data_IF_319725780563
#
_entry.id   IF_319725780563
#
_cell.length_a   1.000
_cell.length_b   1.000
_cell.length_c   1.000
_cell.angle_alpha   90.00
_cell.angle_beta   90.00
_cell.angle_gamma   90.00
#
_symmetry.space_group_name_H-M   'P 1'
#
loop_
_entity.id
_entity.type
_entity.pdbx_description
1 polymer ?
#
# COMPACT_ATOMS: atom_id res chain seq x y z
N UNK A 1 -23.95 5.01 -17.15
CA UNK A 1 -23.37 5.54 -16.23
C UNK A 1 -24.32 5.75 -14.99
N UNK A 2 -24.01 4.37 -14.44
CA UNK A 2 -25.44 5.13 -12.90
C UNK A 2 -24.89 6.03 -12.46
N UNK A 3 -25.40 7.08 -11.86
CA UNK A 3 -25.17 8.60 -11.41
C UNK A 3 -25.49 7.48 -9.67
N UNK A 4 -23.91 8.31 -9.39
CA UNK A 4 -23.70 8.23 -7.92
C UNK A 4 -24.86 9.16 -6.66
N UNK A 5 -25.32 9.36 -6.64
CA UNK A 5 -26.50 9.96 -6.16
C UNK A 5 -26.46 10.14 -4.42
N UNK A 6 -26.30 11.06 -3.82
CA UNK A 6 -26.69 11.46 -2.16
C UNK A 6 -25.93 10.55 -1.66
N UNK A 7 -24.74 10.36 -2.12
CA UNK A 7 -23.46 9.75 -1.39
C UNK A 7 -23.76 10.73 0.05
N UNK A 8 -23.54 11.58 0.42
CA UNK A 8 -23.02 12.59 0.99
C UNK A 8 -24.08 12.50 1.97
N UNK A 9 -25.36 12.14 1.99
CA UNK A 9 -25.83 11.98 3.12
C UNK A 9 -25.68 10.38 4.05
N UNK A 10 -25.07 9.51 2.87
CA UNK A 10 -25.19 8.24 3.85
C UNK A 10 -23.04 8.38 4.99
N UNK A 11 -22.39 9.57 4.38
CA UNK A 11 -21.44 9.81 5.28
C UNK A 11 -21.60 11.02 5.88
N UNK A 12 -21.09 11.26 7.18
CA UNK A 12 -21.14 11.94 8.00
C UNK A 12 -20.44 13.21 8.84
N UNK A 13 -19.26 12.55 8.27
CA UNK A 13 -17.82 12.94 8.84
C UNK A 13 -16.42 12.81 8.14
N UNK A 14 -17.78 12.67 6.77
CA UNK A 14 -16.18 12.22 5.71
C UNK A 14 -16.36 12.83 4.32
N UNK A 15 -15.43 13.25 4.05
CA UNK A 15 -15.28 14.50 2.55
C UNK A 15 -16.13 13.89 1.49
N UNK A 16 -16.48 14.25 0.90
CA UNK A 16 -17.13 14.07 -0.84
C UNK A 16 -16.20 14.64 -1.78
N UNK A 17 -15.47 14.04 -2.79
CA UNK A 17 -15.23 14.81 -3.74
C UNK A 17 -15.56 14.50 -4.69
N UNK A 18 -15.67 15.00 -6.42
CA UNK A 18 -16.64 14.65 -7.63
C UNK A 18 -15.29 15.39 -8.17
N UNK A 19 -14.69 14.09 -9.39
CA UNK A 19 -14.09 14.54 -10.67
C UNK A 19 -12.64 14.51 -9.98
N UNK A 20 -11.92 13.79 -8.53
CA UNK A 20 -10.84 14.38 -7.55
C UNK A 20 -9.62 13.42 -8.72
N UNK A 21 -8.59 14.54 -8.94
CA UNK A 21 -7.58 14.13 -9.50
C UNK A 21 -6.55 12.98 -8.39
N UNK A 22 -6.59 11.69 -8.96
CA UNK A 22 -5.65 10.80 -7.80
C UNK A 22 -4.25 10.54 -7.85
N UNK A 23 -3.58 11.74 -8.80
CA UNK A 23 -2.84 11.79 -8.77
C UNK A 23 -2.18 12.52 -7.27
N UNK A 24 -2.44 13.16 -6.76
CA UNK A 24 -2.45 13.71 -5.52
C UNK A 24 -2.09 12.72 -4.41
N UNK A 25 -2.66 11.41 -4.59
CA UNK A 25 -3.36 10.75 -3.49
C UNK A 25 -2.32 9.26 -4.25
N UNK A 26 -1.34 9.51 -4.92
CA UNK A 26 -0.34 8.44 -5.50
C UNK A 26 1.63 8.60 -5.32
N UNK A 27 1.65 7.62 -4.74
CA UNK A 27 3.73 8.08 -5.07
C UNK A 27 4.07 8.22 -5.98
N UNK A 28 3.37 7.69 -6.93
CA UNK A 28 3.87 7.94 -8.37
C UNK A 28 4.01 9.25 -9.12
N UNK A 29 3.01 10.12 -8.42
CA UNK A 29 2.24 11.23 -9.10
C UNK A 29 1.66 10.78 -10.47
N UNK A 30 0.78 9.82 -10.80
CA UNK A 30 0.27 9.10 -11.58
C UNK A 30 -1.15 9.13 -11.87
N UNK A 31 -1.52 9.30 -12.61
CA UNK A 31 -3.56 9.01 -12.23
C UNK A 31 -4.71 9.76 -12.83
N UNK A 32 -5.51 9.91 -13.25
CA UNK A 32 -6.50 10.33 -13.88
C UNK A 32 -7.75 10.86 -13.07
N UNK A 33 -8.86 10.80 -13.08
CA UNK A 33 -9.85 11.59 -11.84
C UNK A 33 -10.62 10.60 -11.30
N UNK A 34 -11.09 10.56 -9.80
CA UNK A 34 -12.06 9.39 -9.23
C UNK A 34 -13.37 10.21 -9.55
N UNK A 35 -14.69 9.20 -10.05
CA UNK A 35 -15.65 9.89 -10.57
C UNK A 35 -16.21 10.20 -9.35
N UNK A 36 -16.04 8.92 -8.03
CA UNK A 36 -16.70 10.39 -6.49
C UNK A 36 -15.35 9.76 -6.12
N UNK A 37 -15.01 10.25 -5.10
CA UNK A 37 -13.64 9.62 -3.97
C UNK A 37 -14.40 10.61 -2.66
N UNK A 38 -13.99 9.67 -1.91
CA UNK A 38 -14.48 9.65 -0.18
C UNK A 38 -13.21 9.48 0.65
N UNK A 39 -13.07 10.49 1.17
CA UNK A 39 -11.56 10.77 2.34
C UNK A 39 -12.45 10.46 3.56
N UNK A 40 -12.30 9.30 4.24
CA UNK A 40 -13.04 8.27 5.41
C UNK A 40 -11.94 8.76 6.76
N UNK A 41 -12.79 8.84 7.45
CA UNK A 41 -12.36 9.42 8.94
C UNK A 41 -12.65 8.33 10.16
N UNK A 42 -13.58 7.78 9.54
CA UNK A 42 -13.95 6.87 10.94
C UNK A 42 -15.03 5.52 10.24
N UNK A 43 -14.78 4.30 10.87
CA UNK A 43 -15.42 2.89 10.49
C UNK A 43 -17.14 3.05 10.19
N UNK A 44 -18.03 4.05 10.70
CA UNK A 44 -19.33 4.09 10.43
C UNK A 44 -19.58 4.58 8.67
N UNK A 45 -18.89 5.58 8.31
CA UNK A 45 -19.00 6.06 7.06
C UNK A 45 -18.30 5.25 6.31
N UNK A 46 -17.10 4.57 6.80
CA UNK A 46 -16.70 3.40 5.89
C UNK A 46 -17.56 2.02 5.44
N UNK A 47 -18.38 1.63 6.37
CA UNK A 47 -19.57 1.10 6.62
C UNK A 47 -20.71 1.24 5.39
N UNK A 48 -21.37 2.26 5.45
CA UNK A 48 -22.01 3.04 4.98
C UNK A 48 -21.35 3.20 3.31
N UNK A 49 -20.53 3.24 3.20
CA UNK A 49 -20.10 3.62 1.86
C UNK A 49 -19.63 2.12 0.92
N UNK A 50 -19.23 1.14 1.94
CA UNK A 50 -19.59 -0.41 1.26
C UNK A 50 -20.91 -1.04 1.29
N UNK A 51 -22.21 -0.79 2.42
CA UNK A 51 -23.32 -1.24 2.33
C UNK A 51 -24.04 -0.30 0.81
N UNK A 52 -23.90 0.96 1.00
CA UNK A 52 -24.52 1.93 -0.49
C UNK A 52 -23.69 1.25 -1.64
N UNK A 53 -22.18 1.12 -1.55
CA UNK A 53 -21.61 0.67 -3.15
C UNK A 53 -22.65 -0.64 -3.64
N UNK A 54 -22.52 -1.88 -2.38
CA UNK A 54 -23.00 -3.17 -3.15
C UNK A 54 -24.66 -2.91 -3.48
N UNK A 55 -25.16 -2.46 -2.20
CA UNK A 55 -26.77 -2.03 -2.69
C UNK A 55 -26.94 -1.65 -3.83
N UNK A 56 -26.15 -0.81 -4.78
CA UNK A 56 -26.53 -0.03 -6.05
C UNK A 56 -25.45 -0.21 -7.01
N UNK A 57 -24.76 -1.56 -6.77
CA UNK A 57 -23.85 -2.24 -7.76
C UNK A 57 -23.08 -1.26 -7.99
N UNK A 58 -22.43 0.01 -7.53
CA UNK A 58 -20.95 1.33 -7.78
C UNK A 58 -20.30 -0.02 -7.65
N UNK A 59 -18.90 -0.19 -8.38
CA UNK A 59 -17.86 -0.27 -7.95
C UNK A 59 -17.27 0.48 -7.06
N UNK A 60 -16.34 -0.24 -6.02
CA UNK A 60 -15.77 0.39 -4.76
C UNK A 60 -13.92 0.13 -4.41
N UNK A 61 -13.36 1.20 -5.09
CA UNK A 61 -12.03 0.74 -4.35
C UNK A 61 -11.56 1.59 -3.78
N UNK A 62 -10.46 0.94 -2.41
CA UNK A 62 -10.16 1.47 -1.50
C UNK A 62 -8.74 1.46 -1.79
N UNK A 63 -8.46 2.94 -1.37
CA UNK A 63 -7.32 3.06 -1.63
C UNK A 63 -6.64 3.69 0.01
N UNK A 64 -5.40 3.04 0.56
CA UNK A 64 -4.32 3.41 1.72
C UNK A 64 -4.07 4.83 0.88
N UNK A 65 -2.58 4.25 1.51
CA UNK A 65 -1.02 5.84 0.92
C UNK A 65 -0.81 5.89 -0.17
N UNK A 66 -1.08 5.06 -1.51
CA UNK A 66 -1.14 4.93 -2.48
C UNK A 66 0.42 4.89 -2.78
N UNK A 67 0.84 3.88 -2.01
CA UNK A 67 2.36 3.74 -2.19
C UNK A 67 2.95 2.19 -3.25
N UNK A 68 1.74 1.47 -3.21
CA UNK A 68 1.94 0.25 -4.29
C UNK A 68 1.32 0.18 -5.32
N UNK A 69 0.92 1.35 -6.07
CA UNK A 69 -0.56 1.03 -7.06
C UNK A 69 0.13 2.52 -7.83
N UNK A 70 -0.01 1.75 -9.66
CA UNK A 70 -0.52 2.30 -10.78
C UNK A 70 -1.98 3.14 -10.71
N UNK A 71 -2.50 4.32 -11.10
CA UNK A 71 -3.70 4.74 -11.30
C UNK A 71 -3.65 4.80 -12.85
N UNK A 72 -4.79 4.24 -13.56
CA UNK A 72 -5.12 4.60 -14.81
C UNK A 72 -5.33 6.07 -15.17
N UNK A 73 -4.56 6.44 -16.18
CA UNK A 73 -4.89 7.93 -16.56
C UNK A 73 -5.92 8.47 -16.94
N UNK A 74 -6.76 6.97 -17.36
CA UNK A 74 -8.65 7.31 -17.53
C UNK A 74 -9.44 7.57 -16.07
N UNK A 75 -8.30 7.42 -15.05
CA UNK A 75 -8.76 7.56 -13.36
C UNK A 75 -9.73 6.39 -13.30
N UNK A 76 -10.37 6.74 -12.21
CA UNK A 76 -11.51 4.95 -11.60
C UNK A 76 -13.01 5.44 -11.82
N UNK A 77 -13.50 4.82 -12.59
CA UNK A 77 -15.18 4.78 -12.41
C UNK A 77 -15.63 4.15 -11.16
N UNK A 78 -16.89 5.02 -10.62
CA UNK A 78 -17.65 4.57 -9.51
C UNK A 78 -16.97 5.37 -7.67
N UNK A 79 -16.53 4.53 -6.93
CA UNK A 79 -16.28 5.20 -5.81
C UNK A 79 -14.54 5.09 -5.31
N UNK A 80 -14.07 5.79 -5.06
CA UNK A 80 -12.53 5.53 -4.34
C UNK A 80 -12.77 6.10 -3.07
N UNK A 81 -12.49 5.13 -2.00
CA UNK A 81 -12.57 5.62 -0.85
C UNK A 81 -11.35 5.49 -0.16
N UNK A 82 -11.10 6.60 0.32
CA UNK A 82 -9.59 6.69 0.68
C UNK A 82 -9.25 6.62 2.34
N UNK A 83 -8.72 5.89 2.91
CA UNK A 83 -8.24 5.33 4.16
C UNK A 83 -7.81 6.79 5.41
N UNK A 84 -6.78 7.07 4.58
CA UNK A 84 -5.68 7.65 5.10
C UNK A 84 -5.79 8.76 6.41
N UNK A 85 -7.17 9.60 6.31
CA UNK A 85 -8.10 9.97 7.62
C UNK A 85 -8.08 9.02 8.53
N UNK A 86 -8.28 7.67 8.68
CA UNK A 86 -8.75 6.71 9.47
C UNK A 86 -7.59 5.96 10.44
N UNK A 87 -7.45 7.46 10.96
CA UNK A 87 -5.60 7.21 12.02
C UNK A 87 -6.01 7.08 13.01
N UNK A 88 -6.61 6.48 14.15
CA UNK A 88 -6.17 6.43 15.31
C UNK A 88 -5.88 5.37 15.48
N UNK A 89 -5.15 5.52 16.94
CA UNK A 89 -4.42 3.97 17.56
C UNK A 89 -4.00 4.52 18.73
N UNK A 90 -4.22 3.25 19.57
CA UNK A 90 -4.21 3.11 20.89
C UNK A 90 -3.38 1.73 21.40
N UNK A 91 -3.07 1.75 23.03
CA UNK A 91 -2.19 0.82 23.55
C UNK A 91 -3.25 0.60 24.23
N UNK A 92 -3.69 -0.92 24.28
CA UNK A 92 -4.81 -1.91 25.17
C UNK A 92 -3.42 -2.52 25.63
N UNK A 93 -3.92 -3.31 26.93
CA UNK A 93 -3.71 -4.10 28.16
C UNK A 93 -2.85 -5.36 27.36
N UNK A 94 -1.94 -5.47 27.77
CA UNK A 94 -0.86 -6.54 27.59
C UNK A 94 -0.25 -6.23 26.10
N UNK A 95 0.36 -5.35 26.54
CA UNK A 95 1.16 -4.38 25.26
C UNK A 95 0.72 -4.78 23.79
N UNK A 96 -0.76 -4.64 23.46
CA UNK A 96 -1.47 -4.54 22.36
C UNK A 96 -1.73 -3.74 21.75
N UNK A 97 -1.32 -3.01 20.31
CA UNK A 97 -1.66 -1.85 19.42
C UNK A 97 -3.03 -2.11 19.20
N UNK A 98 -3.99 -1.46 18.74
CA UNK A 98 -5.16 -0.91 17.92
C UNK A 98 -5.11 -0.26 17.37
N UNK A 99 -5.45 -0.26 15.70
CA UNK A 99 -5.11 1.57 14.97
C UNK A 99 -6.32 0.54 13.84
N UNK A 100 -6.49 1.96 13.55
CA UNK A 100 -7.14 1.95 12.15
C UNK A 100 -6.34 1.61 11.02
N UNK A 101 -6.83 1.65 9.76
CA UNK A 101 -6.42 0.63 8.40
C UNK A 101 -5.52 1.83 7.81
N UNK A 102 -6.01 3.16 7.85
CA UNK A 102 -5.29 4.16 7.29
C UNK A 102 -4.38 4.72 7.90
N UNK A 103 -4.02 4.50 8.91
CA UNK A 103 -2.64 4.91 9.97
C UNK A 103 -1.33 4.68 8.71
N UNK A 104 -0.58 5.60 9.26
CA UNK A 104 0.81 5.10 8.33
C UNK A 104 2.01 4.53 8.85
N UNK A 105 2.89 3.71 8.44
CA UNK A 105 3.91 2.91 9.61
C UNK A 105 5.00 3.35 9.96
N UNK A 106 4.86 5.20 9.56
CA UNK A 106 5.73 5.88 10.20
C UNK A 106 5.09 6.07 11.40
N UNK A 107 3.68 6.89 11.45
CA UNK A 107 2.96 7.02 12.98
C UNK A 107 3.00 5.46 13.77
N UNK A 108 3.10 4.24 13.23
CA UNK A 108 2.60 3.15 13.97
C UNK A 108 3.92 3.28 14.69
N UNK A 109 5.29 3.49 13.87
CA UNK A 109 6.54 3.22 14.29
C UNK A 109 6.84 3.71 15.42
N UNK A 110 6.39 5.62 15.23
CA UNK A 110 6.69 6.87 16.04
C UNK A 110 5.70 6.76 17.42
N UNK A 111 4.24 6.14 17.42
CA UNK A 111 3.91 5.21 18.70
C UNK A 111 4.43 4.04 19.20
N UNK A 112 5.68 3.06 18.47
CA UNK A 112 6.35 1.95 19.02
C UNK A 112 7.38 2.52 19.84
N UNK A 113 8.16 3.69 19.17
CA UNK A 113 9.07 4.33 20.37
C UNK A 113 8.69 4.79 21.12
N UNK A 114 7.34 5.76 21.69
CA UNK A 114 6.94 6.07 22.60
C UNK A 114 6.47 5.13 23.76
N UNK A 115 6.12 4.32 23.11
CA UNK A 115 5.77 3.23 24.55
C UNK A 115 6.72 1.94 24.87
N UNK A 116 8.11 2.61 24.29
CA UNK A 116 8.45 0.80 24.34
C UNK A 116 8.22 0.18 23.77
N UNK A 117 8.27 -0.54 22.81
CA UNK A 117 7.64 -1.32 22.03
C UNK A 117 8.47 -1.50 21.35
N UNK A 118 8.87 -2.72 20.91
CA UNK A 118 9.99 -3.82 19.62
C UNK A 118 9.35 -4.22 18.84
N UNK A 119 10.03 -4.54 17.75
CA UNK A 119 9.48 -5.49 17.07
C UNK A 119 8.83 -4.98 15.70
N UNK A 120 8.65 -4.00 15.37
CA UNK A 120 7.75 -3.52 14.13
C UNK A 120 8.81 -2.68 13.95
N UNK A 121 10.49 -2.37 14.10
CA UNK A 121 11.05 -1.80 13.02
C UNK A 121 11.64 -1.90 11.82
N UNK A 122 11.89 -2.74 11.30
CA UNK A 122 11.43 -3.23 9.87
C UNK A 122 10.58 -2.53 8.98
N UNK A 123 9.30 -2.16 9.57
CA UNK A 123 8.36 -1.47 8.78
C UNK A 123 8.78 0.27 8.95
N UNK A 124 9.45 1.20 9.46
CA UNK A 124 10.10 2.19 9.37
C UNK A 124 11.01 1.89 8.40
N UNK A 125 10.11 3.62 7.32
CA UNK A 125 10.30 4.26 6.06
C UNK A 125 9.13 3.15 5.64
N UNK A 126 8.65 2.24 5.55
CA UNK A 126 8.05 2.12 4.65
C UNK A 126 6.51 2.97 4.06
N UNK A 127 6.57 3.79 2.93
CA UNK A 127 5.60 4.73 2.97
C UNK A 127 4.21 4.26 2.31
N UNK A 128 3.84 3.28 3.51
CA UNK A 128 2.53 2.61 3.73
C UNK A 128 1.66 2.69 4.70
N UNK A 129 0.04 2.71 4.24
CA UNK A 129 -0.66 2.60 5.64
C UNK A 129 -0.87 1.41 6.34
N UNK A 130 -1.04 0.89 7.19
CA UNK A 130 -1.44 -0.34 7.95
C UNK A 130 -1.87 -1.17 7.07
N UNK A 131 -3.57 -0.84 6.80
CA UNK A 131 -4.24 -1.78 5.78
C UNK A 131 -3.76 -2.08 5.05
N UNK A 132 -2.94 -1.20 3.87
CA UNK A 132 -2.04 -2.19 2.77
C UNK A 132 -1.13 -2.84 3.46
N UNK A 133 -0.01 -2.50 4.45
CA UNK A 133 0.79 -3.09 5.00
C UNK A 133 0.11 -4.97 5.26
N UNK A 134 -0.70 -4.50 5.77
CA UNK A 134 -1.35 -5.89 6.13
C UNK A 134 -2.11 -7.14 4.87
N UNK A 135 -2.70 -6.11 3.91
CA UNK A 135 -2.84 -6.37 2.34
C UNK A 135 -2.29 -7.26 2.00
N UNK A 136 -0.66 -6.78 1.69
CA UNK A 136 0.32 -7.02 1.09
C UNK A 136 1.44 -7.81 1.79
N UNK A 137 1.15 -8.38 3.35
CA UNK A 137 2.01 -8.93 4.43
C UNK A 137 3.50 -7.93 4.20
N UNK A 138 3.43 -6.87 3.90
CA UNK A 138 4.82 -6.14 4.14
C UNK A 138 5.72 -6.13 5.09
N UNK A 139 6.76 -6.18 4.09
CA UNK A 139 8.14 -6.86 5.16
C UNK A 139 9.67 -5.80 4.54
N UNK A 140 10.42 -5.86 5.23
CA UNK A 140 11.48 -5.49 5.17
C UNK A 140 12.59 -6.01 5.54
N UNK A 141 13.78 -6.19 5.71
CA UNK A 141 15.12 -6.22 6.33
C UNK A 141 14.75 -7.29 7.35
N UNK A 142 14.07 -8.60 7.10
CA UNK A 142 13.98 -9.95 7.43
C UNK A 142 12.56 -9.58 8.46
N UNK A 143 11.87 -8.78 8.70
CA UNK A 143 11.14 -9.16 9.40
C UNK A 143 9.65 -8.58 8.16
N UNK A 144 8.08 -9.15 8.68
CA UNK A 144 6.90 -9.16 7.73
C UNK A 144 6.11 -9.33 8.94
N UNK A 145 5.03 -8.12 8.38
CA UNK A 145 3.83 -8.30 9.53
C UNK A 145 3.10 -9.05 9.96
N UNK A 146 2.71 -10.35 9.54
CA UNK A 146 2.51 -11.92 9.74
C UNK A 146 3.19 -12.15 11.24
N UNK A 147 4.45 -11.63 11.62
CA UNK A 147 5.39 -11.35 12.74
C UNK A 147 4.66 -10.72 14.19
N UNK A 148 3.91 -9.93 13.65
CA UNK A 148 3.50 -8.80 14.98
C UNK A 148 1.60 -8.79 15.01
N UNK A 149 1.29 -9.22 13.56
CA UNK A 149 -0.54 -9.06 13.90
C UNK A 149 -0.65 -10.41 14.38
N UNK A 150 -2.03 -9.99 14.99
CA UNK A 150 -2.36 -10.74 15.70
C UNK A 150 -4.08 -11.03 15.62
N UNK A 151 -4.75 -10.15 15.37
CA UNK A 151 -6.04 -10.24 14.84
C UNK A 151 -6.33 -9.28 13.63
N UNK A 152 -6.78 -9.16 12.25
CA UNK A 152 -7.86 -7.96 11.86
C UNK A 152 -9.09 -7.96 11.62
N UNK A 153 -9.35 -6.86 12.27
CA UNK A 153 -11.05 -6.70 11.62
C UNK A 153 -11.31 -5.80 10.43
N UNK A 154 -12.39 -6.63 9.29
CA UNK A 154 -12.66 -6.55 8.18
C UNK A 154 -14.53 -5.88 8.11
N UNK A 155 -14.98 -5.59 6.94
CA UNK A 155 -15.97 -5.41 6.45
C UNK A 155 -15.93 -6.49 5.35
N UNK A 156 -17.40 -7.31 5.51
CA UNK A 156 -17.73 -8.28 3.92
C UNK A 156 -18.01 -6.88 3.06
N UNK A 157 -18.58 -7.72 2.07
CA UNK A 157 -19.17 -6.54 1.00
C UNK A 157 -20.70 -6.75 1.33
N UNK A 158 -21.16 -6.92 2.12
CA UNK A 158 -22.43 -6.92 2.91
C UNK A 158 -22.28 -5.57 3.68
N UNK A 159 -21.49 -5.28 4.33
CA UNK A 159 -20.78 -3.98 5.23
C UNK A 159 -21.13 -5.13 6.67
N UNK A 160 -20.79 -5.80 6.66
CA UNK A 160 -20.69 -6.85 8.28
C UNK A 160 -19.66 -7.02 8.55
N UNK A 161 -19.27 -6.68 9.75
CA UNK A 161 -17.80 -6.74 10.61
C UNK A 161 -17.35 -8.43 10.73
N UNK A 162 -16.42 -8.69 10.40
CA UNK A 162 -15.50 -9.92 10.53
C UNK A 162 -14.37 -9.83 10.53
N UNK A 163 -13.90 -10.90 11.87
CA UNK A 163 -12.67 -10.60 12.31
C UNK A 163 -11.52 -11.90 11.79
N UNK A 164 -10.48 -11.77 11.02
CA UNK A 164 -9.93 -12.47 11.02
C UNK A 164 -8.43 -12.82 12.15
N UNK A 165 -8.04 -14.07 12.96
CA UNK A 165 -6.81 -14.23 13.66
C UNK A 165 -5.43 -14.44 12.48
N UNK A 166 -4.53 -14.49 13.22
CA UNK A 166 -3.33 -14.45 12.19
C UNK A 166 -3.29 -15.44 11.18
N UNK A 167 -3.56 -16.67 11.64
CA UNK A 167 -3.82 -18.16 10.42
C UNK A 167 -4.71 -17.67 9.81
N UNK A 168 -5.77 -17.37 10.04
CA UNK A 168 -6.62 -16.95 8.78
C UNK A 168 -6.54 -16.11 7.79
N UNK A 169 -5.82 -15.48 8.42
CA UNK A 169 -5.30 -13.88 7.48
C UNK A 169 -4.29 -14.39 6.15
N UNK A 170 -3.72 -15.97 6.53
CA UNK A 170 -3.44 -16.51 5.81
C UNK A 170 -1.59 -16.07 4.96
N UNK A 171 -0.90 -15.76 5.34
CA UNK A 171 0.00 -14.62 5.10
C UNK A 171 1.41 -15.08 4.80
N UNK A 172 1.27 -14.67 3.27
CA UNK A 172 2.37 -15.39 2.86
C UNK A 172 3.35 -14.44 2.55
N UNK A 173 4.35 -15.04 1.20
CA UNK A 173 5.23 -13.17 0.20
C UNK A 173 4.40 -12.36 -0.60
N UNK A 174 4.35 -10.95 -0.26
CA UNK A 174 3.23 -10.19 -0.63
C UNK A 174 1.74 -10.54 -0.46
N UNK A 175 1.71 -11.57 0.03
CA UNK A 175 -0.15 -12.35 0.33
C UNK A 175 -0.66 -12.05 1.51
N UNK A 176 -2.23 -11.74 1.26
CA UNK A 176 -3.03 -12.33 2.63
C UNK A 176 -4.33 -12.76 1.62
N UNK A 177 -5.26 -13.28 2.87
CA UNK A 177 -6.41 -13.94 2.02
C UNK A 177 -7.29 -12.68 1.96
N UNK A 178 -7.31 -11.38 2.55
CA UNK A 178 -7.55 -10.23 1.32
C UNK A 178 -7.90 -10.19 0.40
N UNK A 179 -6.44 -10.63 -0.21
CA UNK A 179 -6.53 -10.41 -1.54
C UNK A 179 -7.55 -11.50 -2.72
N UNK A 180 -8.03 -12.36 -1.97
CA UNK A 180 -8.66 -12.95 -2.53
C UNK A 180 -10.50 -12.63 -2.02
N UNK A 181 -10.56 -12.54 -0.62
CA UNK A 181 -11.91 -12.40 -0.02
C UNK A 181 -12.42 -10.88 -0.37
N UNK A 182 -11.86 -9.75 -0.81
CA UNK A 182 -11.61 -8.69 -1.44
C UNK A 182 -12.66 -7.72 -0.23
N UNK A 183 -12.15 -8.61 1.41
CA UNK A 183 -12.87 -7.65 2.13
C UNK A 183 -12.06 -6.60 2.56
N UNK A 184 -12.74 -5.51 3.31
CA UNK A 184 -12.32 -3.92 3.49
C UNK A 184 -11.55 -3.98 4.92
N UNK A 185 -10.38 -3.96 5.23
CA UNK A 185 -9.70 -4.07 6.71
C UNK A 185 -9.85 -2.62 6.74
N UNK A 186 -10.45 -2.82 8.55
CA UNK A 186 -11.26 -1.53 8.82
C UNK A 186 -9.94 -1.47 10.05
N UNK A 187 -9.64 -2.32 10.73
CA UNK A 187 -8.71 -2.00 12.01
C UNK A 187 -7.75 -3.24 12.28
N UNK A 188 -6.57 -3.16 13.15
CA UNK A 188 -5.66 -4.21 12.88
C UNK A 188 -5.31 -4.18 14.57
N UNK A 189 -4.79 -5.17 14.99
CA UNK A 189 -4.42 -5.43 16.19
C UNK A 189 -3.05 -6.22 16.36
N UNK A 190 -2.14 -5.72 16.83
CA UNK A 190 -0.69 -5.91 16.83
C UNK A 190 -0.34 -6.35 18.30
N UNK A 191 0.41 -7.50 18.50
CA UNK A 191 0.42 -8.04 19.74
C UNK A 191 2.15 -7.81 19.84
N UNK A 192 2.74 -7.09 20.96
CA UNK A 192 4.19 -5.94 20.61
C UNK A 192 5.23 -6.71 21.49
N UNK A 193 6.30 -6.89 22.17
CA UNK A 193 7.01 -7.05 22.91
C UNK A 193 7.45 -5.47 23.72
N UNK A 194 8.43 -5.85 24.99
CA UNK A 194 8.53 -4.76 25.35
C UNK A 194 10.26 -4.59 24.97
N UNK A 195 10.61 -3.54 24.86
CA UNK A 195 12.30 -2.99 24.61
C UNK A 195 12.70 -1.74 25.05
N UNK A 196 13.91 -1.50 24.76
CA UNK A 196 13.96 -0.23 25.85
C UNK A 196 13.95 1.13 24.02
N UNK A 197 13.96 2.17 24.93
CA UNK A 197 13.58 3.72 23.69
C UNK A 197 15.02 3.48 23.07
N UNK A 198 16.02 3.49 23.50
CA UNK A 198 17.66 3.35 22.83
C UNK A 198 17.54 2.91 21.83
N UNK A 199 17.30 1.28 22.06
CA UNK A 199 17.35 0.26 20.70
C UNK A 199 16.49 0.09 20.41
N UNK A 200 15.77 0.57 20.61
CA UNK A 200 14.35 0.80 19.05
C UNK A 200 15.06 2.22 18.11
N UNK A 201 15.16 3.10 18.52
CA UNK A 201 15.43 4.11 18.08
C UNK A 201 16.89 3.84 17.35
N UNK A 202 17.77 3.62 18.25
CA UNK A 202 19.18 3.34 17.08
C UNK A 202 18.51 1.49 16.24
N UNK A 203 17.77 1.26 16.21
CA UNK A 203 17.14 0.28 14.84
C UNK A 203 16.55 0.95 13.86
N UNK A 204 16.07 2.05 13.76
CA UNK A 204 15.33 2.58 13.17
C UNK A 204 15.99 3.39 12.52
N UNK A 205 16.89 3.79 13.18
CA UNK A 205 17.93 4.60 12.49
C UNK A 205 18.79 3.96 11.55
N UNK A 206 19.35 3.26 11.85
CA UNK A 206 19.67 1.86 11.04
C UNK A 206 19.10 2.12 10.04
N UNK A 207 18.06 1.27 9.96
CA UNK A 207 17.33 0.87 9.02
C UNK A 207 16.74 1.77 7.87
N UNK A 208 16.76 3.10 8.63
CA UNK A 208 16.66 4.18 7.63
C UNK A 208 17.70 4.81 6.99
N UNK A 209 18.67 4.69 7.45
CA UNK A 209 19.74 4.98 6.81
C UNK A 209 20.02 4.05 5.28
N UNK A 210 20.08 2.38 5.76
CA UNK A 210 20.34 1.63 4.57
C UNK A 210 19.10 1.79 3.57
N UNK A 211 18.11 2.28 3.92
CA UNK A 211 16.67 3.09 2.87
C UNK A 211 17.31 3.80 1.94
N UNK A 212 17.58 4.64 2.70
CA UNK A 212 18.10 6.19 1.98
C UNK A 212 19.40 5.91 0.91
N UNK A 213 20.51 4.91 1.63
CA UNK A 213 21.81 5.08 1.14
C UNK A 213 21.43 4.11 -0.65
N UNK A 214 20.21 3.22 -0.30
CA UNK A 214 19.84 2.14 -1.99
C UNK A 214 18.88 2.78 -2.18
N UNK A 215 17.83 3.08 -1.46
CA UNK A 215 16.53 3.41 -2.45
C UNK A 215 16.66 4.72 -2.87
N UNK A 216 16.05 5.13 -4.73
CA UNK A 216 15.78 6.66 -4.93
C UNK A 216 14.84 7.27 -4.32
N UNK A 217 14.60 7.76 -2.91
CA UNK A 217 13.85 8.48 -2.24
C UNK A 217 13.50 9.80 -2.86
N UNK A 218 14.48 10.59 -3.40
CA UNK A 218 14.30 11.93 -4.32
C UNK A 218 13.00 11.73 -5.46
N UNK A 219 12.78 10.50 -6.12
CA UNK A 219 11.69 10.82 -7.20
C UNK A 219 10.22 9.83 -6.80
N UNK A 220 9.40 10.42 -7.03
CA UNK A 220 7.73 9.78 -6.88
C UNK A 220 8.03 8.51 -7.51
N UNK A 221 7.32 7.62 -6.48
CA UNK A 221 7.72 5.85 -7.32
C UNK A 221 6.70 5.14 -6.57
N UNK A 222 6.37 3.45 -6.72
CA UNK A 222 6.03 2.89 -6.26
C UNK A 222 6.69 1.58 -5.29
N UNK A 223 7.80 1.75 -4.93
CA UNK A 223 8.77 1.15 -4.34
C UNK A 223 9.35 0.18 -5.69
N UNK A 224 9.36 -1.03 -4.98
CA UNK A 224 10.16 -2.16 -5.98
C UNK A 224 8.61 -2.86 -6.64
N UNK A 225 8.88 -2.77 -8.12
CA UNK A 225 8.00 -2.88 -9.15
C UNK A 225 7.43 -4.19 -9.29
N UNK A 226 8.46 -5.15 -9.15
CA UNK A 226 8.46 -6.65 -9.12
C UNK A 226 8.81 -7.29 -7.99
N UNK A 227 7.87 -8.37 -8.08
CA UNK A 227 7.85 -9.62 -6.80
C UNK A 227 9.42 -10.39 -6.86
N UNK A 228 10.00 -10.87 -5.97
CA UNK A 228 11.39 -11.32 -6.16
C UNK A 228 10.74 -13.05 -6.22
N UNK A 229 11.86 -12.97 -7.55
CA UNK A 229 11.37 -14.77 -8.08
C UNK A 229 12.10 -15.66 -7.48
N UNK A 230 12.13 -16.98 -7.37
CA UNK A 230 12.55 -18.12 -6.58
C UNK A 230 14.32 -18.02 -7.11
N UNK A 231 14.86 -18.20 -6.66
CA UNK A 231 16.41 -17.84 -6.26
C UNK A 231 16.87 -16.73 -6.83
N UNK A 232 16.43 -15.87 -7.29
CA UNK A 232 17.33 -14.56 -8.04
C UNK A 232 16.50 -13.34 -7.55
N UNK A 233 17.20 -12.04 -7.78
CA UNK A 233 16.71 -11.28 -7.13
C UNK A 233 16.00 -9.97 -8.65
N UNK A 234 15.00 -9.69 -8.39
CA UNK A 234 14.34 -8.89 -9.73
C UNK A 234 15.30 -7.72 -9.54
N UNK A 235 16.04 -6.67 -8.74
CA UNK A 235 16.72 -5.90 -9.07
C UNK A 235 17.79 -6.20 -9.59
N UNK A 236 18.56 -7.00 -9.51
CA UNK A 236 19.65 -7.59 -9.56
C UNK A 236 19.68 -8.47 -11.57
N UNK A 237 18.54 -8.87 -11.65
CA UNK A 237 18.29 -9.36 -12.58
C UNK A 237 17.65 -8.06 -13.50
N UNK A 238 17.59 -6.79 -13.81
CA UNK A 238 17.22 -6.20 -14.33
C UNK A 238 18.81 -5.00 -14.46
N UNK A 239 19.34 -5.28 -13.54
CA UNK A 239 20.49 -4.24 -13.43
C UNK A 239 21.57 -5.37 -14.55
N UNK A 240 21.53 -6.33 -14.50
CA UNK A 240 22.66 -7.48 -15.20
C UNK A 240 22.25 -6.97 -16.88
N UNK A 241 20.48 -7.34 -16.93
CA UNK A 241 20.28 -6.87 -18.49
C UNK A 241 20.80 -5.73 -18.95
N UNK A 242 21.87 -4.88 -17.59
CA UNK A 242 21.87 -3.67 -18.26
C UNK A 242 21.04 -2.34 -18.59
N UNK A 243 19.57 -2.55 -17.57
CA UNK A 243 18.24 -1.52 -17.65
C UNK A 243 18.64 -0.37 -16.85
N UNK A 244 19.47 -0.27 -15.94
CA UNK A 244 19.31 1.16 -15.32
C UNK A 244 18.88 1.97 -16.11
N UNK A 245 18.52 3.32 -15.83
CA UNK A 245 18.06 4.10 -16.63
C UNK A 245 17.29 4.49 -17.95
N UNK A 246 16.92 3.23 -18.35
CA UNK A 246 15.79 2.84 -19.74
C UNK A 246 14.65 3.67 -18.77
N UNK A 247 14.43 4.66 -20.19
CA UNK A 247 13.32 5.38 -19.60
C UNK A 247 11.90 5.32 -20.92
N UNK A 248 11.09 5.54 -20.37
CA UNK A 248 9.76 5.49 -21.69
C UNK A 248 8.68 6.69 -21.05
N UNK A 249 9.19 7.71 -22.11
CA UNK A 249 7.97 9.02 -21.56
C UNK A 249 8.65 9.50 -20.40
N UNK A 250 7.99 9.95 -19.50
CA UNK A 250 8.53 10.23 -17.69
C UNK A 250 8.73 9.19 -16.80
N UNK A 251 8.79 7.96 -17.42
CA UNK A 251 9.16 6.90 -16.38
C UNK A 251 10.28 6.44 -16.50
N UNK A 252 10.77 6.22 -15.74
CA UNK A 252 12.44 5.60 -15.48
C UNK A 252 12.94 4.58 -14.95
N UNK A 253 13.47 3.45 -14.97
CA UNK A 253 14.23 2.24 -14.16
C UNK A 253 15.43 3.25 -13.70
N UNK A 254 15.30 3.31 -12.25
CA UNK A 254 15.92 3.68 -11.48
C UNK A 254 17.89 3.94 -11.24
N UNK A 255 18.21 4.68 -11.68
CA UNK A 255 20.02 4.30 -11.38
C UNK A 255 20.58 3.86 -10.60
N UNK A 256 19.93 4.03 -9.20
CA UNK A 256 20.05 4.12 -7.81
C UNK A 256 19.92 2.83 -7.52
N UNK A 257 18.81 1.94 -7.90
CA UNK A 257 18.16 0.75 -7.39
C UNK A 257 17.07 0.51 -8.29
N UNK A 258 17.66 -0.42 -9.33
CA UNK A 258 17.04 -1.22 -10.41
C UNK A 258 15.55 -2.02 -10.45
N UNK A 259 15.46 -2.39 -9.25
CA UNK A 259 14.23 -3.16 -9.00
C UNK A 259 12.81 -1.68 -8.66
N UNK A 260 13.25 -0.14 -9.01
CA UNK A 260 12.35 0.90 -8.53
C UNK A 260 12.23 1.31 -10.18
N UNK A 261 10.98 1.56 -10.09
CA UNK A 261 10.37 2.79 -11.68
C UNK A 261 10.32 4.08 -11.00
N UNK A 262 10.92 4.92 -11.20
CA UNK A 262 10.63 6.53 -11.10
C UNK A 262 9.81 7.30 -11.78
N UNK A 263 9.57 8.24 -11.26
CA UNK A 263 9.10 9.51 -11.92
C UNK A 263 9.49 10.34 -12.48
N UNK A 264 10.58 10.84 -13.27
CA UNK A 264 11.55 11.61 -13.31
C UNK A 264 10.79 13.16 -14.09
N UNK A 265 9.73 13.00 -14.74
CA UNK A 265 9.26 14.47 -15.62
C UNK A 265 7.95 13.87 -15.99
N UNK A 266 7.17 13.71 -15.43
CA UNK A 266 5.62 13.66 -15.46
C UNK A 266 4.77 12.49 -16.41
N UNK A 267 5.08 11.84 -15.47
CA UNK A 267 4.99 10.51 -16.06
C UNK A 267 3.72 10.00 -15.80
N UNK A 268 3.30 9.05 -16.66
CA UNK A 268 1.81 8.66 -16.95
C UNK A 268 1.64 7.01 -16.52
N UNK A 269 0.27 6.35 -16.39
CA UNK A 269 0.30 5.20 -15.95
C UNK A 269 0.67 4.44 -17.53
N UNK A 270 0.68 4.82 -18.32
CA UNK A 270 0.74 4.31 -19.70
C UNK A 270 2.20 4.30 -19.99
N UNK A 271 3.02 4.96 -19.47
CA UNK A 271 4.23 5.01 -19.22
C UNK A 271 5.25 4.13 -18.27
N UNK A 272 4.55 3.89 -17.40
CA UNK A 272 5.21 3.06 -16.03
C UNK A 272 4.53 1.71 -16.82
N UNK A 273 3.61 0.96 -17.62
CA UNK A 273 2.65 -0.27 -18.16
C UNK A 273 4.19 -0.52 -19.37
N UNK A 274 4.05 0.47 -19.96
CA UNK A 274 5.29 0.05 -21.20
C UNK A 274 6.46 0.20 -20.75
N UNK A 275 6.88 0.13 -19.74
CA UNK A 275 8.28 0.58 -18.84
C UNK A 275 8.28 -1.00 -18.51
N UNK A 276 7.02 -1.39 -17.98
CA UNK A 276 6.89 -2.74 -16.86
C UNK A 276 7.30 -3.56 -18.33
N UNK A 277 6.86 -3.71 -19.20
CA UNK A 277 6.33 -4.61 -20.32
C UNK A 277 7.81 -4.77 -21.01
N UNK A 278 8.32 -3.87 -21.42
CA UNK A 278 9.86 -3.81 -22.00
C UNK A 278 10.89 -4.42 -21.24
N UNK A 279 10.99 -3.97 -19.65
CA UNK A 279 12.01 -4.31 -18.65
C UNK A 279 11.56 -6.71 -18.43
N UNK A 280 10.11 -7.05 -18.39
CA UNK A 280 9.74 -7.81 -17.93
C UNK A 280 10.39 -8.96 -19.44
N UNK A 281 10.30 -8.44 -20.74
CA UNK A 281 10.72 -8.44 -22.16
C UNK A 281 12.37 -9.30 -22.27
N UNK A 282 12.87 -7.70 -21.82
CA UNK A 282 14.40 -7.73 -21.82
C UNK A 282 15.27 -8.89 -20.82
N UNK A 283 14.19 -8.70 -19.43
CA UNK A 283 15.00 -9.82 -18.29
C UNK A 283 14.85 -11.21 -18.95
N UNK A 284 13.40 -11.64 -19.47
CA UNK A 284 13.37 -12.89 -19.82
C UNK A 284 13.91 -13.52 -20.96
N UNK A 285 14.56 -12.37 -22.11
CA UNK A 285 15.27 -12.75 -23.03
C UNK A 285 16.31 -13.29 -22.61
N UNK A 286 17.25 -12.34 -21.60
CA UNK A 286 18.69 -12.60 -21.09
C UNK A 286 18.91 -13.29 -20.33
N UNK A 287 17.89 -13.61 -19.49
CA UNK A 287 18.34 -14.51 -18.24
C UNK A 287 17.19 -15.98 -18.16
N UNK A 288 16.13 -15.78 -18.89
CA UNK A 288 15.32 -16.93 -18.94
C UNK A 288 14.14 -16.93 -17.83
N UNK A 289 14.23 -15.38 -17.12
CA UNK A 289 13.46 -15.43 -15.66
C UNK A 289 12.22 -14.46 -15.82
N UNK A 290 11.26 -14.95 -15.95
CA UNK A 290 9.56 -14.17 -15.86
C UNK A 290 9.72 -13.37 -14.60
N UNK A 291 9.31 -12.03 -14.46
CA UNK A 291 9.22 -10.94 -14.23
C UNK A 291 7.64 -11.09 -13.43
N UNK A 292 7.30 -11.57 -12.39
CA UNK A 292 5.73 -10.99 -12.09
C UNK A 292 5.72 -9.68 -11.24
N UNK A 293 5.02 -8.93 -11.85
CA UNK A 293 4.51 -7.18 -10.99
C UNK A 293 4.17 -7.25 -9.52
N UNK A 294 4.54 -6.74 -8.63
CA UNK A 294 3.86 -6.57 -7.20
C UNK A 294 3.11 -5.15 -7.07
N UNK A 295 3.37 -4.34 -7.87
CA UNK A 295 2.95 -3.18 -8.09
C UNK A 295 1.06 -3.56 -8.67
N UNK A 296 0.22 -2.96 -8.26
CA UNK A 296 -1.54 -2.88 -8.24
C UNK A 296 -1.79 -2.34 -9.01
N UNK A 297 -2.14 -2.27 -10.62
CA UNK A 297 -2.91 -1.44 -11.20
C UNK A 297 -4.54 -1.46 -11.26
N UNK A 298 -4.65 -0.16 -10.30
CA UNK A 298 -6.14 0.39 -10.37
C UNK A 298 -6.82 1.51 -11.77
N UNK A 299 -8.15 0.90 -12.11
CA UNK A 299 -9.02 1.95 -13.35
C UNK A 299 -9.07 1.04 -14.64
N UNK A 300 -8.45 0.10 -14.60
CA UNK A 300 -8.35 -0.84 -15.83
C UNK A 300 -9.65 -1.47 -16.71
#
# INVERSE_FOLDING_TARGET
MVKIKNIEEIVQNSEVLYNEPLRKYSFTKTGGNAEVLVKLTNEQDLQNVIKYSNENSIELTILGNGSNVLISDNGIAGIVAITSDMNKIELLDGDVISCYAGLTLKELTDFCIENNLTNLEFSCGIPGSVGGAIFMNAGAYGGEMKEVVQKVEVFTKAGEKKIYTNEQMEFSYRHSVIQETKEIISRVYFQMKKGTKEEIISKVEELNKMRSDKQPLEYPSCGSVFKRPEGYFAGKLIQDAGLQGLTVGGAQVSKKHAGFMVNIDSATCEDYKNLIKEVQKKVLEDSGVELECEVKILGE
#
